data_IF_564395833967
#
_entry.id   IF_564395833967
#
_cell.length_a   1.000
_cell.length_b   1.000
_cell.length_c   1.000
_cell.angle_alpha   90.00
_cell.angle_beta   90.00
_cell.angle_gamma   90.00
#
_symmetry.space_group_name_H-M   'P 1'
#
loop_
_entity.id
_entity.type
_entity.pdbx_description
1 polymer ?
#
# COMPACT_ATOMS: atom_id res chain seq x y z
N UNK A 1 9.28 8.89 2.90
CA UNK A 1 8.07 9.91 2.48
C UNK A 1 8.84 11.09 2.09
N UNK A 2 9.50 11.72 3.06
CA UNK A 2 10.57 12.93 3.23
C UNK A 2 10.37 13.30 1.94
N UNK A 3 10.91 12.43 0.90
CA UNK A 3 11.52 13.23 -0.89
C UNK A 3 10.32 12.64 -1.36
N UNK A 4 8.80 12.39 -1.01
CA UNK A 4 7.82 11.82 -2.44
C UNK A 4 7.47 13.73 -2.75
N UNK A 5 6.86 14.01 -3.35
CA UNK A 5 5.95 14.98 -4.11
C UNK A 5 5.07 15.02 -3.46
N UNK A 6 4.32 14.01 -2.66
CA UNK A 6 3.27 13.71 -1.71
C UNK A 6 3.49 14.48 -0.25
N UNK A 7 4.90 14.73 0.29
CA UNK A 7 4.83 14.98 1.58
C UNK A 7 4.42 15.98 2.27
N UNK A 8 4.82 17.09 1.10
CA UNK A 8 4.80 18.23 1.38
C UNK A 8 2.84 18.89 1.41
N UNK A 9 2.47 18.40 0.49
CA UNK A 9 1.08 18.63 0.77
C UNK A 9 0.15 17.50 1.50
N UNK A 10 0.44 16.69 2.00
CA UNK A 10 0.08 15.62 2.65
C UNK A 10 -0.05 16.27 4.28
N UNK A 11 1.24 16.87 4.47
CA UNK A 11 1.52 17.34 5.97
C UNK A 11 0.91 18.82 6.28
N UNK A 12 0.85 19.75 4.83
CA UNK A 12 -0.02 20.98 4.92
C UNK A 12 -1.87 20.68 5.09
N UNK A 13 -2.11 19.20 4.99
CA UNK A 13 -3.34 18.97 5.10
C UNK A 13 -3.95 18.56 6.46
N UNK A 14 -2.64 18.32 7.09
CA UNK A 14 -2.86 17.83 8.61
C UNK A 14 -2.30 18.77 9.47
N UNK A 15 -3.25 18.72 10.65
CA UNK A 15 -3.30 19.43 12.04
C UNK A 15 -1.33 19.49 12.55
N UNK A 16 -1.13 20.60 12.96
CA UNK A 16 0.18 20.84 13.39
C UNK A 16 0.92 19.37 13.83
N UNK A 17 1.84 19.37 14.28
CA UNK A 17 2.70 18.33 14.78
C UNK A 17 1.77 16.69 14.21
N UNK A 18 1.09 16.40 14.09
CA UNK A 18 0.11 15.27 13.91
C UNK A 18 1.00 14.67 12.69
N UNK A 19 1.71 14.88 12.05
CA UNK A 19 2.38 13.91 11.33
C UNK A 19 3.48 13.31 12.39
N UNK A 20 4.04 13.90 13.13
CA UNK A 20 4.93 13.57 14.26
C UNK A 20 4.71 12.26 15.09
N UNK A 21 3.62 12.85 15.57
CA UNK A 21 2.86 11.82 16.19
C UNK A 21 2.42 10.37 15.57
N UNK A 22 2.29 10.16 14.48
CA UNK A 22 1.72 9.04 13.56
C UNK A 22 3.61 8.70 13.62
N UNK A 23 4.55 9.15 13.08
CA UNK A 23 5.80 8.65 13.16
C UNK A 23 5.95 8.17 14.91
N UNK A 24 5.68 8.65 15.51
CA UNK A 24 6.17 8.28 17.27
C UNK A 24 5.44 6.89 17.54
N UNK A 25 3.70 6.61 16.89
CA UNK A 25 3.14 5.49 16.95
C UNK A 25 3.67 4.58 16.00
N UNK A 26 4.36 5.16 15.07
CA UNK A 26 4.88 3.59 13.93
C UNK A 26 5.70 2.88 15.19
N UNK A 27 6.64 3.81 15.38
CA UNK A 27 7.58 3.48 16.30
C UNK A 27 7.61 2.42 17.13
N UNK A 28 6.86 3.21 17.96
CA UNK A 28 6.24 2.14 19.14
C UNK A 28 5.76 0.93 19.01
N UNK A 29 4.63 1.29 18.03
CA UNK A 29 4.00 -0.02 17.56
C UNK A 29 4.61 -1.19 16.99
N UNK A 30 5.19 -1.02 16.05
CA UNK A 30 6.53 -1.88 15.34
C UNK A 30 7.77 -2.79 16.16
N UNK A 31 7.58 -1.91 17.94
CA UNK A 31 9.13 -2.12 18.53
C UNK A 31 7.89 -3.18 19.60
N UNK A 32 6.73 -3.63 19.48
CA UNK A 32 5.85 -4.26 20.58
C UNK A 32 5.34 -5.43 19.93
N UNK A 33 5.30 -5.63 18.72
CA UNK A 33 5.07 -6.76 18.13
C UNK A 33 5.01 -6.82 16.61
N UNK A 34 4.65 -7.79 15.73
CA UNK A 34 4.57 -8.12 14.38
C UNK A 34 3.31 -7.05 14.17
N UNK A 35 3.92 -6.60 13.15
CA UNK A 35 3.13 -5.28 12.29
C UNK A 35 3.17 -5.86 10.67
N UNK A 36 1.90 -5.60 10.01
CA UNK A 36 2.16 -5.47 8.36
C UNK A 36 2.19 -4.17 7.86
N UNK A 37 2.43 -3.72 6.52
CA UNK A 37 3.69 -4.29 6.00
C UNK A 37 5.01 -3.95 7.00
N UNK A 38 6.31 -4.60 6.64
CA UNK A 38 7.42 -4.10 6.71
C UNK A 38 7.25 -2.71 7.06
N UNK A 39 7.90 -1.84 7.88
CA UNK A 39 7.47 -0.29 8.44
C UNK A 39 8.18 0.73 7.18
N UNK A 40 9.61 0.07 6.54
CA UNK A 40 9.66 0.96 4.94
C UNK A 40 8.68 0.42 4.29
N UNK A 41 8.41 -0.21 3.87
CA UNK A 41 7.32 -0.16 2.61
C UNK A 41 5.82 0.39 3.15
N UNK A 42 5.32 0.79 4.40
CA UNK A 42 4.09 1.64 4.71
C UNK A 42 3.56 2.56 4.05
N UNK A 43 4.46 3.31 2.80
CA UNK A 43 3.95 4.29 2.51
C UNK A 43 4.34 4.16 0.65
N UNK A 44 4.75 2.62 0.79
CA UNK A 44 5.49 2.39 -0.79
C UNK A 44 4.44 3.03 -1.88
N UNK A 45 3.17 2.77 -1.78
CA UNK A 45 2.20 3.19 -3.15
C UNK A 45 2.17 4.85 -3.44
N UNK A 46 2.64 5.67 -2.06
CA UNK A 46 3.00 7.27 -2.77
C UNK A 46 4.76 7.42 -3.01
N UNK A 47 5.23 6.45 -2.73
CA UNK A 47 6.71 6.45 -2.59
C UNK A 47 7.26 5.79 -4.54
N UNK A 48 6.45 4.87 -4.85
CA UNK A 48 5.97 3.89 -6.34
C UNK A 48 5.58 5.11 -7.44
N UNK A 49 4.78 6.20 -7.18
CA UNK A 49 3.32 6.46 -7.70
C UNK A 49 3.90 8.03 -7.26
N UNK A 50 4.21 9.15 -8.11
CA UNK A 50 4.31 10.39 -7.59
C UNK A 50 2.87 11.02 -7.78
N UNK A 51 2.88 11.98 -6.94
CA UNK A 51 1.09 12.69 -7.12
C UNK A 51 1.43 13.02 -8.33
N UNK A 52 1.63 13.71 -9.50
CA UNK A 52 1.67 14.36 -10.62
C UNK A 52 1.34 12.78 -11.61
N UNK A 53 2.16 12.05 -11.03
CA UNK A 53 1.71 11.05 -12.38
C UNK A 53 0.44 9.87 -12.06
N UNK A 54 -0.27 10.25 -10.85
CA UNK A 54 -1.47 10.05 -10.34
C UNK A 54 -2.85 9.55 -11.55
N UNK A 55 -3.40 8.59 -11.82
CA UNK A 55 -4.60 8.92 -12.91
C UNK A 55 -5.51 8.07 -12.28
N UNK A 56 -5.42 7.10 -11.43
CA UNK A 56 -6.38 6.21 -10.70
C UNK A 56 -5.81 5.64 -9.59
N UNK A 57 -6.77 6.00 -8.81
CA UNK A 57 -6.65 5.47 -6.93
C UNK A 57 -7.52 4.52 -7.03
N UNK A 58 -7.15 3.12 -6.55
CA UNK A 58 -7.58 2.20 -5.68
C UNK A 58 -7.25 2.42 -4.50
N UNK A 59 -8.53 1.91 -3.91
CA UNK A 59 -8.50 2.13 -2.27
C UNK A 59 -8.94 0.72 -1.14
N UNK A 60 -7.86 0.04 -0.88
CA UNK A 60 -8.35 -1.46 0.14
C UNK A 60 -8.69 -0.49 1.79
N UNK A 61 -8.85 -1.48 2.27
CA UNK A 61 -9.34 -1.24 3.68
C UNK A 61 -8.32 -1.22 4.47
N UNK A 62 -7.50 -2.16 4.75
CA UNK A 62 -6.05 -2.55 6.08
C UNK A 62 -4.88 -3.32 5.12
N UNK A 63 -3.98 -3.04 5.16
CA UNK A 63 -2.90 -4.10 5.00
C UNK A 63 -3.59 -5.75 5.13
N UNK A 64 -2.77 -6.61 4.28
CA UNK A 64 -3.15 -8.44 4.87
C UNK A 64 -2.25 -8.40 5.95
N UNK A 65 -2.77 -9.62 6.61
CA UNK A 65 -2.18 -9.61 7.85
C UNK A 65 -1.54 -10.63 7.90
N UNK A 66 -0.86 -11.54 6.83
CA UNK A 66 -0.31 -12.80 7.30
C UNK A 66 1.29 -12.64 6.67
N UNK A 67 2.23 -13.06 7.13
CA UNK A 67 3.42 -12.92 7.63
C UNK A 67 3.58 -13.06 5.49
N UNK A 68 4.62 -11.85 5.03
CA UNK A 68 4.95 -11.80 3.87
C UNK A 68 3.93 -11.48 2.86
N UNK A 69 2.60 -11.11 2.97
CA UNK A 69 1.59 -10.96 2.13
C UNK A 69 1.39 -9.28 1.78
N UNK A 70 1.87 -8.62 2.84
CA UNK A 70 1.38 -6.81 2.81
C UNK A 70 2.81 -6.53 2.32
N UNK A 71 2.73 -5.64 0.93
CA UNK A 71 4.10 -4.85 0.64
C UNK A 71 3.75 -3.52 0.32
N UNK A 72 2.56 -2.37 0.89
CA UNK A 72 2.36 -1.47 0.86
C UNK A 72 1.52 -0.98 0.12
N UNK A 73 0.91 -1.81 -1.32
CA UNK A 73 -0.04 -1.50 -2.10
C UNK A 73 -1.29 -2.75 -1.41
N UNK A 74 -2.44 -1.30 -1.88
CA UNK A 74 -3.72 -2.25 -1.66
C UNK A 74 -3.76 -3.49 -2.48
N UNK A 75 -4.33 -4.46 -2.18
CA UNK A 75 -4.86 -5.76 -2.99
C UNK A 75 -3.40 -6.96 -3.65
N UNK A 76 -2.43 -6.12 -3.59
CA UNK A 76 -0.94 -7.02 -3.73
C UNK A 76 -1.04 -7.59 -3.14
N UNK A 77 0.28 -8.82 -3.67
CA UNK A 77 0.77 -9.69 -3.08
C UNK A 77 1.88 -9.97 -3.51
N UNK A 78 3.31 -9.62 -3.03
CA UNK A 78 4.20 -10.66 -3.73
C UNK A 78 4.42 -12.39 -4.56
N UNK A 79 5.05 -12.15 -5.77
CA UNK A 79 4.56 -13.27 -6.50
C UNK A 79 4.67 -14.51 -6.38
N UNK A 80 5.51 -14.41 -5.14
CA UNK A 80 5.68 -16.27 -4.64
C UNK A 80 4.88 -16.14 -3.11
N UNK A 81 3.60 -15.35 -3.29
CA UNK A 81 2.52 -15.81 -2.31
C UNK A 81 1.86 -15.69 -3.40
N UNK A 82 0.55 -17.01 -3.01
CA UNK A 82 -0.88 -17.18 -3.65
C UNK A 82 -1.87 -16.28 -3.53
N UNK A 83 -2.24 -15.37 -4.94
CA UNK A 83 -2.79 -14.41 -4.81
C UNK A 83 -4.73 -15.01 -3.50
N UNK A 84 -4.71 -13.78 -3.04
CA UNK A 84 -5.67 -13.48 -1.73
C UNK A 84 -7.16 -14.12 -2.48
N UNK A 85 -8.27 -14.27 -1.65
CA UNK A 85 -9.70 -13.94 -2.14
C UNK A 85 -9.94 -13.30 -3.30
N UNK A 86 -9.81 -11.66 -2.20
CA UNK A 86 -10.11 -10.69 -3.10
C UNK A 86 -9.43 -10.02 -3.80
N UNK A 87 -8.17 -10.86 -4.45
CA UNK A 87 -7.19 -10.42 -5.83
C UNK A 87 -7.19 -11.44 -6.71
N UNK A 88 -8.38 -12.75 -6.62
CA UNK A 88 -8.54 -13.94 -7.76
C UNK A 88 -10.18 -13.25 -8.33
N UNK A 89 -10.90 -12.62 -7.10
CA UNK A 89 -11.93 -12.31 -7.41
C UNK A 89 -11.75 -10.81 -8.61
N UNK A 90 -10.57 -9.56 -7.91
CA UNK A 90 -10.37 -8.70 -9.35
C UNK A 90 -9.60 -9.42 -10.72
N UNK A 91 -8.71 -10.03 -10.46
CA UNK A 91 -8.23 -10.53 -11.90
C UNK A 91 -9.24 -11.47 -12.44
N UNK A 92 -10.45 -12.13 -11.73
CA UNK A 92 -11.52 -12.77 -12.70
C UNK A 92 -12.42 -11.62 -13.41
N UNK A 93 -12.70 -10.36 -12.53
CA UNK A 93 -13.18 -9.61 -13.16
C UNK A 93 -12.58 -9.03 -14.29
N UNK A 94 -10.89 -8.58 -14.17
CA UNK A 94 -10.48 -8.09 -15.36
C UNK A 94 -10.59 -9.35 -16.57
N UNK A 95 -10.20 -10.01 -16.24
CA UNK A 95 -10.12 -10.97 -17.12
C UNK A 95 -11.53 -11.41 -18.12
N UNK A 96 -12.82 -11.06 -17.63
CA UNK A 96 -14.23 -10.61 -17.94
C UNK A 96 -14.54 -9.32 -18.54
N UNK A 97 -13.83 -7.95 -18.01
CA UNK A 97 -14.59 -7.03 -18.72
C UNK A 97 -13.29 -6.90 -19.87
N UNK A 98 -12.56 -6.65 -19.75
CA UNK A 98 -11.42 -6.36 -20.46
C UNK A 98 -10.68 -7.84 -21.44
N UNK A 99 -10.69 -9.01 -21.06
CA UNK A 99 -10.23 -10.14 -21.49
C UNK A 99 -8.73 -10.30 -20.87
N UNK A 100 -8.60 -12.03 -21.09
CA UNK A 100 -7.03 -11.88 -21.01
C UNK A 100 -5.79 -11.40 -21.43
N UNK A 101 -5.42 -10.27 -20.85
CA UNK A 101 -3.82 -10.27 -21.34
C UNK A 101 -2.82 -11.36 -20.56
N UNK A 102 -2.30 -12.05 -21.30
CA UNK A 102 -1.12 -12.75 -20.70
C UNK A 102 -0.18 -11.90 -19.80
N UNK A 103 -0.89 -12.44 -18.29
CA UNK A 103 0.00 -11.75 -17.23
C UNK A 103 0.45 -13.22 -16.97
N UNK A 104 1.62 -13.12 -17.33
CA UNK A 104 3.22 -13.97 -17.03
C UNK A 104 3.11 -14.10 -15.59
N UNK A 105 2.31 -15.08 -14.73
CA UNK A 105 2.86 -15.43 -13.56
C UNK A 105 4.06 -16.31 -13.61
#
# INVERSE_FOLDING_TARGET
MEHSSWHALIKAQLPEGYFGKINQFMEQVYAQGTVYPPKEKVFQALLTTPLEEVKVVILGQDPYHGPGQAQGLSFSVPDSIPAPPSLQNILQELSDDIGVKNLMI
#
